data_IF_048815135257
#
_entry.id   IF_048815135257
#
_cell.length_a   1.000
_cell.length_b   1.000
_cell.length_c   1.000
_cell.angle_alpha   90.00
_cell.angle_beta   90.00
_cell.angle_gamma   90.00
#
_symmetry.space_group_name_H-M   'P 1'
#
loop_
_entity.id
_entity.type
_entity.pdbx_description
1 polymer ?
#
# COMPACT_ATOMS: atom_id res chain seq x y z
N UNK A 1 -6.84 -7.26 -0.26
CA UNK A 1 -7.69 -6.38 -0.22
C UNK A 1 -7.82 -5.45 1.34
N UNK A 2 -7.66 -6.25 2.33
CA UNK A 2 -8.21 -5.41 3.38
C UNK A 2 -6.89 -4.89 3.80
N UNK A 3 -5.83 -4.95 4.16
CA UNK A 3 -4.72 -4.09 4.55
C UNK A 3 -4.59 -2.88 3.64
N UNK A 4 -4.89 -2.94 2.51
CA UNK A 4 -4.65 -1.17 1.69
C UNK A 4 -5.92 -0.77 1.80
N UNK A 5 -7.10 -1.27 2.23
CA UNK A 5 -8.26 -0.35 2.68
C UNK A 5 -7.98 0.26 3.90
N UNK A 6 -7.65 -1.06 4.89
CA UNK A 6 -7.40 -0.18 6.58
C UNK A 6 -6.26 0.68 6.48
N UNK A 7 -5.43 0.87 5.79
CA UNK A 7 -4.12 1.57 5.63
C UNK A 7 -4.92 3.02 4.89
N UNK A 8 -5.62 3.08 4.04
CA UNK A 8 -6.09 3.99 3.86
C UNK A 8 -6.46 5.02 4.42
N UNK A 9 -7.63 4.09 5.16
CA UNK A 9 -8.47 4.12 6.76
C UNK A 9 -7.93 5.39 7.49
N UNK A 10 -6.63 4.37 8.14
CA UNK A 10 -5.65 4.96 8.86
C UNK A 10 -5.13 6.10 8.45
N UNK A 11 -4.64 6.25 7.41
CA UNK A 11 -3.72 7.22 6.95
C UNK A 11 -4.87 8.74 6.91
N UNK A 12 -6.28 8.46 6.91
CA UNK A 12 -7.36 9.55 6.63
C UNK A 12 -7.91 9.56 8.11
N UNK A 13 -7.91 9.17 8.98
CA UNK A 13 -8.15 9.17 10.35
C UNK A 13 -7.54 9.94 10.85
N UNK A 14 -5.69 9.80 10.51
CA UNK A 14 -5.19 10.75 11.45
C UNK A 14 -4.39 11.86 10.58
N UNK A 15 -4.64 11.74 9.65
CA UNK A 15 -4.97 13.23 8.71
C UNK A 15 -6.23 14.45 9.48
N UNK A 16 -6.95 13.70 9.54
CA UNK A 16 -8.42 14.50 9.86
C UNK A 16 -8.08 14.75 11.93
N UNK A 17 -7.58 13.40 12.09
CA UNK A 17 -7.50 13.95 13.67
C UNK A 17 -6.72 15.35 13.92
N UNK A 18 -5.17 15.07 12.88
CA UNK A 18 -4.32 16.77 13.26
C UNK A 18 -4.41 17.72 12.37
N UNK A 19 -5.48 17.72 11.62
CA UNK A 19 -6.55 18.95 11.25
C UNK A 19 -7.05 19.24 12.15
N UNK A 20 -7.80 18.56 13.11
CA UNK A 20 -8.61 19.13 14.22
C UNK A 20 -7.88 19.55 14.84
N UNK A 21 -6.88 18.92 15.43
CA UNK A 21 -6.04 19.71 16.35
C UNK A 21 -5.43 20.78 16.01
N UNK A 22 -4.67 21.34 14.91
CA UNK A 22 -4.10 22.20 14.44
C UNK A 22 -5.24 23.26 14.36
N UNK A 23 -6.69 22.95 13.73
CA UNK A 23 -8.19 23.63 14.08
C UNK A 23 -8.39 24.70 15.51
N UNK A 24 -8.39 23.26 16.20
CA UNK A 24 -8.59 23.99 18.05
C UNK A 24 -7.45 24.65 18.52
N UNK A 25 -6.44 24.91 18.24
CA UNK A 25 -5.40 25.78 18.18
C UNK A 25 -5.11 26.66 17.61
N UNK A 26 -5.88 27.21 16.40
CA UNK A 26 -5.46 28.26 15.22
C UNK A 26 -5.18 29.82 16.19
N UNK A 27 -5.61 30.13 16.91
CA UNK A 27 -5.60 31.00 17.75
C UNK A 27 -4.28 31.46 17.96
N UNK A 28 -3.64 30.14 18.71
CA UNK A 28 -2.61 30.08 19.20
C UNK A 28 -1.22 30.10 18.49
N UNK A 29 -1.57 29.77 16.82
CA UNK A 29 -0.31 29.81 16.44
C UNK A 29 0.33 30.71 15.98
N UNK A 30 1.47 31.12 15.96
CA UNK A 30 2.29 32.49 15.59
C UNK A 30 2.42 32.12 13.95
N UNK A 31 2.45 33.09 12.92
CA UNK A 31 2.93 32.91 11.63
C UNK A 31 3.93 32.15 11.08
N UNK A 32 4.90 32.01 11.84
CA UNK A 32 6.07 30.62 11.40
C UNK A 32 5.05 29.53 11.46
N UNK A 33 4.32 28.93 11.91
CA UNK A 33 3.63 27.85 12.34
C UNK A 33 2.71 27.31 11.15
N UNK A 34 2.11 28.84 10.03
CA UNK A 34 2.04 27.90 9.24
C UNK A 34 2.24 27.13 8.14
N UNK A 35 3.50 27.27 7.73
CA UNK A 35 4.27 26.57 6.92
C UNK A 35 4.06 24.68 7.60
N UNK A 36 4.17 25.09 8.42
CA UNK A 36 3.82 23.22 9.10
C UNK A 36 2.29 22.84 8.59
N UNK A 37 1.36 23.54 8.26
CA UNK A 37 -0.12 23.60 8.00
C UNK A 37 0.34 22.62 6.49
N UNK A 38 1.38 23.69 5.99
CA UNK A 38 1.17 23.01 4.39
C UNK A 38 2.08 22.01 4.22
N UNK A 39 3.19 21.46 4.80
CA UNK A 39 4.10 19.93 5.41
C UNK A 39 3.15 18.85 5.65
N UNK A 40 1.91 19.69 6.72
CA UNK A 40 1.20 18.63 6.98
C UNK A 40 0.23 17.76 5.63
N UNK A 41 -0.12 19.44 4.82
CA UNK A 41 -1.12 19.04 3.66
C UNK A 41 0.14 18.05 2.44
N UNK A 42 0.81 18.25 2.84
CA UNK A 42 1.79 17.78 1.23
C UNK A 42 2.09 16.15 1.76
N UNK A 43 2.68 16.08 3.10
CA UNK A 43 2.72 14.63 3.53
C UNK A 43 1.63 13.59 3.31
N UNK A 44 0.52 14.25 4.13
CA UNK A 44 -0.88 13.49 3.65
C UNK A 44 -1.22 13.48 2.57
N UNK A 45 -1.03 14.35 1.31
CA UNK A 45 -1.68 13.75 0.21
C UNK A 45 -0.44 12.99 -0.83
N UNK A 46 0.52 13.19 0.00
CA UNK A 46 2.04 11.94 -1.06
C UNK A 46 0.90 10.73 -0.24
N UNK A 47 1.38 10.45 0.82
CA UNK A 47 0.70 9.16 1.32
C UNK A 47 -0.82 8.72 1.08
N UNK A 48 -1.74 9.79 1.23
CA UNK A 48 -3.09 8.58 0.60
C UNK A 48 -2.83 8.86 -1.10
N UNK A 49 -2.18 9.79 -1.98
CA UNK A 49 -2.14 9.14 -3.23
C UNK A 49 -1.18 7.85 -3.17
N UNK A 50 -0.36 8.01 -2.55
CA UNK A 50 0.59 6.63 -2.87
C UNK A 50 -0.69 5.68 -2.31
N UNK A 51 -1.18 5.40 -1.28
CA UNK A 51 -2.64 4.71 -1.31
C UNK A 51 -4.22 4.38 -2.11
N UNK A 52 -3.65 5.24 -3.07
CA UNK A 52 -4.82 5.48 -3.89
C UNK A 52 -4.38 4.69 -5.29
N UNK A 53 -3.29 5.00 -5.58
CA UNK A 53 -2.34 4.01 -6.32
C UNK A 53 -2.38 2.82 -6.38
N UNK A 54 -2.39 2.02 -5.19
CA UNK A 54 -2.49 0.81 -4.77
C UNK A 54 -3.78 0.12 -4.78
N UNK A 55 -4.40 0.80 -4.07
CA UNK A 55 -6.31 0.31 -4.05
C UNK A 55 -6.95 0.59 -5.61
N UNK A 56 -6.23 1.47 -6.26
CA UNK A 56 -7.11 1.46 -8.13
C UNK A 56 -6.19 0.03 -8.50
N UNK A 57 -5.60 -0.79 -8.12
CA UNK A 57 -4.69 -1.81 -8.78
C UNK A 57 -3.93 -0.95 -9.97
N UNK A 58 -2.57 -0.13 -9.63
CA UNK A 58 -2.30 0.75 -10.88
C UNK A 58 -3.39 1.42 -11.83
N UNK A 59 -4.29 1.42 -11.91
CA UNK A 59 -5.00 2.40 -12.82
C UNK A 59 -4.98 3.65 -12.72
N UNK A 60 -4.02 3.81 -13.55
CA UNK A 60 -3.39 5.54 -13.29
C UNK A 60 -4.02 6.47 -13.65
N UNK A 61 -4.81 6.49 -14.75
CA UNK A 61 -6.15 7.11 -14.80
C UNK A 61 -7.50 7.66 -13.68
N UNK A 62 -7.81 6.43 -13.43
CA UNK A 62 -8.32 6.47 -12.01
C UNK A 62 -7.77 7.29 -10.73
N UNK A 63 -6.61 6.38 -10.58
CA UNK A 63 -5.45 7.34 -9.54
C UNK A 63 -5.95 8.67 -9.90
N UNK A 64 -5.84 9.43 -10.72
CA UNK A 64 -5.50 11.18 -11.37
C UNK A 64 -6.55 11.56 -10.69
N UNK A 65 -7.54 10.80 -11.29
CA UNK A 65 -9.29 11.51 -11.04
C UNK A 65 -9.51 11.77 -9.13
N UNK A 66 -8.70 10.84 -8.60
CA UNK A 66 -9.34 10.43 -6.98
C UNK A 66 -8.19 11.49 -6.44
N UNK A 67 -6.93 12.09 -7.09
CA UNK A 67 -5.70 12.89 -6.46
C UNK A 67 -6.51 14.18 -6.75
N UNK A 68 -6.78 14.40 -7.85
CA UNK A 68 -7.72 15.56 -8.05
C UNK A 68 -8.62 16.10 -6.93
N UNK A 69 -9.44 14.56 -6.75
CA UNK A 69 -10.66 15.38 -5.92
C UNK A 69 -10.09 15.65 -4.62
N UNK A 70 -8.81 14.72 -4.03
CA UNK A 70 -7.95 14.77 -3.07
C UNK A 70 -7.42 16.43 -2.68
N UNK A 71 -7.24 16.48 -3.64
CA UNK A 71 -6.33 18.22 -4.11
C UNK A 71 -7.10 19.00 -3.81
N UNK A 72 -8.46 19.03 -4.25
CA UNK A 72 -9.52 19.91 -4.29
C UNK A 72 -10.12 20.02 -2.72
N UNK A 73 -10.07 18.82 -2.34
CA UNK A 73 -10.56 18.40 -0.92
C UNK A 73 -10.04 19.08 0.36
N UNK A 74 -8.72 18.90 0.21
CA UNK A 74 -7.57 19.88 0.80
C UNK A 74 -7.59 21.06 0.47
N UNK A 75 -7.17 21.73 -0.57
CA UNK A 75 -7.60 23.45 -0.79
C UNK A 75 -9.50 23.76 -0.02
N UNK A 76 -10.03 23.09 0.12
CA UNK A 76 -11.41 23.61 0.48
C UNK A 76 -11.51 23.57 2.02
N UNK A 77 -10.62 22.76 2.87
CA UNK A 77 -10.41 22.20 4.07
C UNK A 77 -9.37 23.52 4.48
N UNK A 78 -8.92 23.80 3.66
CA UNK A 78 -7.43 24.63 4.37
C UNK A 78 -8.15 25.58 3.83
N UNK A 79 -8.83 26.16 3.67
CA UNK A 79 -9.14 27.97 2.71
C UNK A 79 -10.66 27.65 4.10
N UNK A 80 -10.87 26.84 4.43
CA UNK A 80 -12.64 26.97 5.27
C UNK A 80 -11.49 27.34 6.75
N UNK A 81 -10.15 26.57 6.98
CA UNK A 81 -9.78 26.18 8.55
C UNK A 81 -8.81 27.65 8.65
N UNK A 82 -8.08 27.60 7.91
CA UNK A 82 -6.96 28.59 8.04
C UNK A 82 -6.70 29.80 7.17
N UNK A 83 -7.83 29.75 6.81
CA UNK A 83 -8.37 31.38 5.34
C UNK A 83 -6.76 31.30 4.54
N UNK A 84 -6.14 30.20 4.43
CA UNK A 84 -4.75 30.02 3.11
C UNK A 84 -5.36 29.09 2.74
N UNK A 85 -5.25 29.03 0.78
CA UNK A 85 -5.40 28.03 0.06
C UNK A 85 -4.25 27.79 -1.24
N UNK A 86 -3.59 29.18 -1.05
CA UNK A 86 -2.27 28.40 -2.28
C UNK A 86 -1.21 27.94 -2.15
N UNK A 87 -0.95 28.21 -0.68
CA UNK A 87 0.44 26.88 -0.49
C UNK A 87 -0.31 25.69 -0.26
N UNK A 88 -0.97 25.54 0.59
CA UNK A 88 -1.42 24.16 0.69
C UNK A 88 -1.69 23.40 -0.40
N UNK A 89 -2.20 24.57 -1.65
CA UNK A 89 -2.41 23.43 -2.61
C UNK A 89 -1.81 22.94 -3.20
N UNK A 90 -0.82 24.22 -3.20
CA UNK A 90 1.08 23.62 -4.25
C UNK A 90 1.32 22.43 -2.99
N UNK A 91 1.36 22.17 -1.95
CA UNK A 91 1.77 21.52 -1.15
C UNK A 91 1.25 20.19 -1.46
N UNK A 92 -0.43 20.09 -1.76
CA UNK A 92 -0.92 18.88 -1.92
C UNK A 92 -0.82 18.51 -3.40
N UNK A 93 -0.66 18.87 -3.94
CA UNK A 93 -0.68 18.86 -5.85
C UNK A 93 1.11 18.11 -6.05
N UNK A 94 1.89 18.63 -5.16
CA UNK A 94 3.20 18.27 -5.45
C UNK A 94 3.34 16.66 -4.15
N UNK A 95 2.78 17.10 -3.46
CA UNK A 95 2.21 15.46 -2.65
C UNK A 95 1.91 14.32 -3.36
N UNK A 96 0.66 14.49 -4.25
CA UNK A 96 -0.28 13.96 -4.89
C UNK A 96 0.74 13.38 -5.89
N UNK A 97 1.55 14.26 -6.34
CA UNK A 97 2.01 13.94 -7.83
C UNK A 97 3.38 12.70 -7.05
N UNK A 98 4.44 13.38 -6.54
CA UNK A 98 5.07 12.29 -5.88
C UNK A 98 4.29 11.16 -5.23
N UNK A 99 3.47 11.36 -4.53
CA UNK A 99 3.27 9.56 -3.86
C UNK A 99 2.63 9.03 -4.99
N UNK A 100 1.88 9.51 -5.66
CA UNK A 100 1.38 8.74 -7.37
C UNK A 100 2.94 8.19 -7.94
N UNK A 101 3.62 8.75 -8.14
CA UNK A 101 4.89 8.35 -8.97
C UNK A 101 5.85 6.84 -8.09
N UNK A 102 5.50 7.49 -6.78
CA UNK A 102 5.82 6.36 -5.45
C UNK A 102 5.40 5.06 -5.49
N UNK A 103 4.26 5.55 -5.68
CA UNK A 103 2.95 3.77 -5.52
C UNK A 103 2.90 3.74 -6.90
N UNK A 104 3.52 4.41 -8.16
CA UNK A 104 3.46 3.60 -9.03
C UNK A 104 5.08 2.39 -9.28
N UNK A 105 5.99 3.13 -8.94
CA UNK A 105 7.55 2.46 -8.88
C UNK A 105 7.32 1.83 -7.96
N UNK A 106 6.91 1.46 -6.69
CA UNK A 106 6.94 0.47 -5.85
C UNK A 106 5.64 -0.46 -6.11
N UNK A 107 6.16 -1.66 -6.34
CA UNK A 107 6.06 -2.86 -7.92
C UNK A 107 5.33 -3.60 -5.58
N UNK A 108 3.87 -3.79 -5.40
CA UNK A 108 3.32 -3.16 -3.93
C UNK A 108 3.42 -4.58 -3.75
N UNK A 109 5.09 -4.37 -2.83
CA UNK A 109 4.72 -5.50 -1.64
C UNK A 109 3.81 -4.95 -0.59
N UNK A 110 3.46 -6.19 0.38
CA UNK A 110 2.70 -5.42 1.79
C UNK A 110 3.25 -4.76 2.64
N UNK A 111 4.61 -5.17 2.44
CA UNK A 111 5.90 -4.44 3.06
C UNK A 111 6.07 -3.23 2.86
N UNK A 112 6.03 -2.66 1.96
CA UNK A 112 5.78 -1.30 1.48
C UNK A 112 4.56 -0.65 2.14
N UNK A 113 3.60 -1.05 2.32
CA UNK A 113 2.04 -0.59 2.94
C UNK A 113 2.19 -0.28 4.25
N UNK A 114 3.18 -1.05 4.73
CA UNK A 114 3.51 -1.23 6.63
C UNK A 114 4.77 -0.33 6.31
N UNK A 115 5.89 -0.16 5.68
CA UNK A 115 6.45 0.28 5.92
C UNK A 115 5.78 2.50 5.90
N UNK A 116 4.64 2.57 4.90
CA UNK A 116 4.36 3.74 4.61
C UNK A 116 3.66 4.26 6.04
N UNK A 117 2.97 3.51 5.84
CA UNK A 117 2.12 3.79 7.66
C UNK A 117 2.67 4.26 8.46
N UNK A 118 3.88 3.52 8.97
CA UNK A 118 4.86 3.43 10.25
C UNK A 118 5.70 4.78 10.18
N UNK A 119 6.37 4.64 8.61
CA UNK A 119 6.49 6.32 8.22
C UNK A 119 6.04 7.68 8.32
N UNK A 120 4.56 7.47 7.98
CA UNK A 120 3.64 8.49 8.39
C UNK A 120 2.88 9.30 9.82
N UNK A 121 2.77 7.82 11.08
CA UNK A 121 2.45 7.77 12.17
C UNK A 121 3.43 8.35 12.72
N UNK A 122 4.92 8.42 12.06
CA UNK A 122 5.80 9.23 12.80
C UNK A 122 6.54 9.64 12.45
N UNK A 123 6.29 10.21 11.38
CA UNK A 123 5.87 12.15 11.10
C UNK A 123 4.80 12.56 11.86
N UNK A 124 3.70 12.31 11.63
CA UNK A 124 2.91 13.23 12.42
C UNK A 124 2.78 12.72 13.71
N UNK A 125 3.17 12.01 14.59
CA UNK A 125 3.93 12.02 16.11
C UNK A 125 4.84 13.46 16.02
N UNK A 126 6.13 13.27 15.53
CA UNK A 126 7.22 14.20 15.53
C UNK A 126 6.26 15.77 15.33
N UNK A 127 5.77 15.79 14.40
CA UNK A 127 4.93 17.28 13.81
C UNK A 127 3.98 17.36 14.98
N UNK A 128 2.93 16.83 15.62
CA UNK A 128 2.12 17.68 16.53
C UNK A 128 3.15 17.64 17.88
N UNK A 129 4.10 16.66 18.27
CA UNK A 129 4.89 16.76 19.38
C UNK A 129 5.96 18.45 19.17
N UNK A 130 6.63 18.42 17.76
CA UNK A 130 7.14 19.91 17.99
C UNK A 130 6.12 21.21 17.84
N UNK A 131 4.82 20.92 17.41
CA UNK A 131 3.81 21.94 17.67
C UNK A 131 3.38 22.60 18.50
N UNK A 132 3.32 21.31 19.89
CA UNK A 132 2.78 21.54 20.83
C UNK A 132 4.04 22.16 22.05
N UNK A 133 5.42 21.39 21.59
CA UNK A 133 6.30 22.46 22.23
C UNK A 133 6.73 23.57 21.72
N UNK A 134 6.46 24.28 20.87
CA UNK A 134 6.45 25.41 20.31
C UNK A 134 5.42 26.44 21.02
N UNK A 135 3.80 26.18 20.62
CA UNK A 135 2.63 26.47 21.70
C UNK A 135 3.28 26.81 23.17
N UNK A 136 3.68 25.83 23.70
CA UNK A 136 4.05 26.21 24.95
C UNK A 136 5.08 27.09 25.30
N UNK A 137 6.00 27.05 24.68
CA UNK A 137 7.18 28.05 24.99
C UNK A 137 6.46 29.42 24.14
N UNK A 138 5.83 29.41 23.19
CA UNK A 138 5.04 31.22 23.17
C UNK A 138 4.49 31.56 24.37
N UNK A 139 3.65 30.55 24.90
CA UNK A 139 2.76 30.84 25.94
C UNK A 139 3.41 31.17 27.37
N UNK A 140 4.93 30.69 27.57
CA UNK A 140 5.31 31.28 28.79
C UNK A 140 6.26 32.35 28.30
N UNK A 141 6.47 32.93 27.12
CA UNK A 141 6.99 33.82 27.07
C UNK A 141 6.04 35.27 27.00
N UNK A 142 4.82 34.87 26.98
CA UNK A 142 3.78 36.16 27.03
C UNK A 142 3.36 35.93 28.54
N UNK A 143 3.56 34.94 28.99
CA UNK A 143 2.74 34.84 30.56
C UNK A 143 3.95 34.52 31.46
N UNK A 144 4.75 35.80 31.36
CA UNK A 144 5.70 36.00 32.80
C UNK A 144 4.97 36.02 34.32
N UNK A 145 3.63 35.90 34.40
CA UNK A 145 2.88 36.32 35.19
C UNK A 145 2.01 34.86 35.41
N UNK A 146 2.23 34.36 36.33
CA UNK A 146 1.31 33.00 37.10
C UNK A 146 1.86 31.74 36.39
N UNK A 147 2.66 31.13 37.30
CA UNK A 147 2.62 29.83 37.01
C UNK A 147 1.01 29.05 37.63
N UNK A 148 0.47 28.87 36.59
CA UNK A 148 -0.27 27.56 36.16
C UNK A 148 0.27 26.63 35.68
N UNK A 149 -0.26 25.62 36.43
CA UNK A 149 0.69 23.92 35.81
C UNK A 149 0.00 24.13 34.63
N UNK A 150 0.61 24.28 33.20
CA UNK A 150 0.27 23.84 32.02
C UNK A 150 0.38 22.46 32.23
N UNK A 151 -1.19 22.04 32.47
CA UNK A 151 -1.61 20.32 31.92
C UNK A 151 -0.96 20.16 30.34
N UNK A 152 -0.06 19.87 30.58
CA UNK A 152 0.27 18.94 29.14
C UNK A 152 -0.53 18.52 28.67
N UNK A 153 -0.95 18.49 27.68
CA UNK A 153 -2.01 17.86 26.78
C UNK A 153 -1.88 16.71 26.53
N UNK A 154 -2.69 15.83 27.29
CA UNK A 154 -2.89 14.46 27.95
C UNK A 154 -3.43 13.64 26.24
N UNK A 155 -3.75 14.57 25.62
CA UNK A 155 -4.41 14.27 24.19
C UNK A 155 -3.25 13.94 23.30
N UNK A 156 -1.80 14.56 23.65
CA UNK A 156 -0.76 13.78 22.45
C UNK A 156 -0.15 12.70 22.87
N UNK A 157 0.08 12.16 24.60
CA UNK A 157 0.26 11.25 24.87
C UNK A 157 -0.53 10.13 24.85
N UNK A 158 -1.93 10.24 25.37
CA UNK A 158 -3.21 8.85 25.02
C UNK A 158 -3.06 8.73 23.31
N UNK A 159 -2.74 10.04 22.08
CA UNK A 159 -2.12 9.23 21.01
C UNK A 159 -1.28 8.37 20.64
N UNK A 160 -0.23 8.73 21.29
CA UNK A 160 1.02 8.04 21.30
C UNK A 160 0.84 6.91 22.01
N UNK A 161 0.39 6.34 23.23
CA UNK A 161 0.19 5.54 23.46
C UNK A 161 -0.83 3.97 22.77
N UNK A 162 -1.77 5.03 22.51
CA UNK A 162 -2.94 3.75 21.36
C UNK A 162 -1.90 3.83 19.94
N UNK A 163 -1.03 4.39 19.25
CA UNK A 163 -0.47 4.36 18.48
C UNK A 163 0.91 3.11 18.60
N UNK A 164 1.08 3.14 20.10
CA UNK A 164 2.58 2.23 19.61
C UNK A 164 1.91 1.03 20.72
N UNK A 165 0.42 0.91 20.92
CA UNK A 165 -0.07 -0.32 20.77
C UNK A 165 -0.69 -0.76 20.02
N UNK A 166 -1.04 -0.03 18.71
CA UNK A 166 -1.85 -0.71 17.61
C UNK A 166 -0.20 -1.57 17.06
N UNK A 167 0.89 -0.72 16.86
CA UNK A 167 1.93 -1.04 16.12
C UNK A 167 2.63 -2.66 17.01
N UNK A 168 2.32 -1.92 18.11
CA UNK A 168 2.73 -3.77 18.95
C UNK A 168 1.81 -4.82 18.96
N UNK A 169 0.50 -4.78 18.57
CA UNK A 169 -0.37 -5.46 18.29
C UNK A 169 0.05 -6.30 16.71
N UNK A 170 0.00 -5.23 15.53
CA UNK A 170 0.45 -5.57 14.53
C UNK A 170 1.41 -6.39 14.07
N UNK A 171 2.57 -5.85 14.98
CA UNK A 171 3.88 -6.90 14.52
C UNK A 171 3.88 -8.11 15.63
N UNK A 172 3.38 -8.29 16.27
CA UNK A 172 2.99 -9.51 17.48
C UNK A 172 1.96 -10.32 16.56
N UNK A 173 0.82 -9.96 15.25
CA UNK A 173 0.19 -10.52 15.00
C UNK A 173 0.67 -10.63 13.39
N UNK A 174 1.77 -10.33 13.19
CA UNK A 174 2.24 -10.50 11.95
C UNK A 174 2.63 -11.72 11.31
N UNK A 175 2.86 -12.46 11.96
CA UNK A 175 2.51 -14.34 11.53
C UNK A 175 1.28 -14.44 11.27
N UNK A 176 0.21 -14.61 11.59
CA UNK A 176 -0.92 -14.48 11.85
C UNK A 176 -1.49 -13.92 10.60
N UNK A 177 -1.34 -12.26 10.54
CA UNK A 177 -1.87 -12.02 9.33
C UNK A 177 -1.65 -12.35 7.89
N UNK A 178 -2.03 -13.45 7.30
CA UNK A 178 -1.54 -14.06 6.02
C UNK A 178 -1.83 -12.75 5.00
N UNK A 179 -0.88 -11.47 4.91
CA UNK A 179 -1.28 -10.66 3.93
C UNK A 179 -0.95 -11.43 3.00
N UNK A 180 -1.88 -11.35 2.02
CA UNK A 180 -1.98 -11.85 0.87
C UNK A 180 -1.25 -11.09 -0.24
N UNK A 181 -0.15 -12.10 -0.70
CA UNK A 181 0.98 -11.12 -1.88
C UNK A 181 -0.16 -9.98 -2.83
N UNK A 182 -0.05 -8.63 -2.45
CA UNK A 182 -0.39 -7.65 -3.14
C UNK A 182 0.53 -6.89 -4.32
N UNK A 183 0.01 -6.91 -5.11
CA UNK A 183 1.44 -7.03 -6.48
C UNK A 183 2.14 -8.31 -6.67
N UNK A 184 2.15 -9.19 -7.11
CA UNK A 184 2.48 -10.31 -7.80
C UNK A 184 2.26 -9.86 -8.85
N UNK A 185 4.04 -9.60 -9.59
CA UNK A 185 3.72 -9.30 -11.12
C UNK A 185 2.75 -10.44 -11.99
N UNK A 186 1.82 -9.59 -12.34
CA UNK A 186 1.09 -10.38 -13.18
C UNK A 186 1.76 -11.04 -14.77
N UNK A 187 3.06 -10.77 -14.86
CA UNK A 187 4.21 -11.58 -15.70
C UNK A 187 5.39 -11.71 -15.20
N UNK A 188 5.89 -12.77 -15.41
CA UNK A 188 7.23 -13.21 -14.90
C UNK A 188 7.62 -13.85 -16.18
N UNK A 189 8.77 -13.68 -16.41
CA UNK A 189 9.72 -15.01 -17.30
C UNK A 189 10.01 -15.88 -16.45
N UNK A 190 10.22 -17.07 -17.06
CA UNK A 190 10.79 -18.49 -16.71
C UNK A 190 12.44 -18.23 -16.13
N UNK A 191 13.04 -19.04 -15.28
CA UNK A 191 14.36 -18.62 -15.35
C UNK A 191 15.05 -19.82 -16.01
N UNK A 192 16.08 -19.66 -16.63
CA UNK A 192 17.11 -20.78 -16.96
C UNK A 192 17.97 -21.75 -16.27
N UNK A 193 17.81 -23.33 -16.16
CA UNK A 193 18.66 -24.13 -15.81
C UNK A 193 19.81 -24.22 -16.63
N UNK A 194 21.20 -24.05 -16.57
CA UNK A 194 21.88 -24.01 -17.50
C UNK A 194 22.54 -25.08 -17.59
N UNK A 195 22.77 -25.81 -16.22
CA UNK A 195 23.31 -26.98 -15.62
C UNK A 195 21.96 -28.18 -16.53
N UNK A 196 20.74 -28.19 -16.85
CA UNK A 196 19.64 -29.12 -17.24
C UNK A 196 19.42 -28.90 -17.86
N UNK A 197 19.57 -27.88 -18.98
CA UNK A 197 18.74 -27.50 -20.27
C UNK A 197 17.71 -27.71 -20.11
N UNK A 198 16.98 -26.38 -19.08
CA UNK A 198 15.89 -26.86 -19.03
C UNK A 198 15.43 -24.81 -18.25
N UNK A 199 14.03 -24.91 -18.66
CA UNK A 199 13.46 -23.50 -17.91
C UNK A 199 12.95 -23.91 -17.11
N UNK A 200 12.35 -22.87 -15.55
CA UNK A 200 11.09 -23.49 -15.00
C UNK A 200 10.77 -22.10 -14.19
N UNK A 201 10.02 -22.29 -13.94
CA UNK A 201 8.72 -20.80 -13.35
C UNK A 201 8.01 -21.88 -11.87
N UNK A 202 8.01 -20.65 -11.24
CA UNK A 202 6.71 -21.09 -10.16
C UNK A 202 5.44 -20.29 -10.13
N UNK A 203 4.38 -20.98 -10.38
CA UNK A 203 3.39 -20.21 -10.14
C UNK A 203 2.59 -20.55 -8.89
N UNK A 204 2.32 -19.56 -8.37
CA UNK A 204 0.92 -20.29 -7.19
C UNK A 204 -0.45 -19.89 -7.42
N UNK A 205 -0.66 -20.41 -6.73
CA UNK A 205 -2.70 -20.87 -6.69
C UNK A 205 -2.97 -20.21 -5.49
N UNK A 206 -4.07 -19.41 -5.27
CA UNK A 206 -4.45 -18.58 -4.41
C UNK A 206 -5.68 -18.91 -4.21
N UNK A 207 -6.64 -18.73 -3.54
CA UNK A 207 -8.04 -18.08 -3.20
C UNK A 207 -8.54 -17.53 -4.54
N UNK A 208 -7.46 -16.70 -4.86
CA UNK A 208 -8.28 -15.44 -5.92
C UNK A 208 -7.25 -15.93 -7.21
N UNK A 209 -6.98 -16.89 -7.15
CA UNK A 209 -6.75 -17.68 -8.90
C UNK A 209 -5.06 -17.46 -8.61
N UNK A 210 -4.63 -17.94 -10.31
CA UNK A 210 -3.13 -17.61 -10.14
C UNK A 210 -2.23 -16.47 -9.96
N UNK A 211 -1.03 -16.73 -9.57
CA UNK A 211 -0.28 -15.57 -9.46
C UNK A 211 1.64 -15.96 -9.60
N UNK A 212 2.13 -15.61 -10.44
CA UNK A 212 1.98 -14.83 -11.87
C UNK A 212 0.44 -14.97 -12.75
N UNK A 213 -0.28 -14.35 -13.11
CA UNK A 213 -1.53 -14.60 -14.50
C UNK A 213 -0.63 -15.12 -15.61
N UNK A 214 0.29 -14.66 -15.40
CA UNK A 214 0.85 -14.62 -17.17
C UNK A 214 2.52 -14.95 -16.88
N UNK A 215 2.84 -16.01 -17.58
CA UNK A 215 4.48 -16.88 -17.36
C UNK A 215 5.02 -17.07 -18.88
N UNK A 216 5.86 -16.17 -19.15
CA UNK A 216 6.75 -16.42 -20.46
C UNK A 216 7.84 -17.04 -20.21
N UNK A 217 7.88 -18.31 -21.58
CA UNK A 217 8.79 -19.14 -21.68
C UNK A 217 9.35 -19.29 -22.84
N UNK A 218 10.80 -19.28 -23.18
CA UNK A 218 11.56 -19.52 -24.48
C UNK A 218 10.50 -20.78 -25.36
N UNK A 219 10.74 -21.02 -26.26
CA UNK A 219 10.38 -22.10 -27.17
C UNK A 219 11.72 -23.03 -27.51
N UNK A 220 11.15 -24.48 -27.60
CA UNK A 220 12.29 -25.21 -27.79
C UNK A 220 13.01 -25.70 -26.81
N UNK A 221 12.44 -25.43 -25.50
CA UNK A 221 13.57 -25.47 -24.40
C UNK A 221 12.04 -26.59 -23.07
N UNK A 222 12.99 -27.73 -22.66
CA UNK A 222 12.17 -28.34 -21.29
C UNK A 222 11.46 -27.35 -20.34
N UNK A 223 10.43 -27.04 -20.41
CA UNK A 223 9.58 -26.42 -19.61
C UNK A 223 8.94 -26.88 -18.46
N UNK A 224 9.98 -26.56 -16.91
CA UNK A 224 9.01 -26.83 -15.51
C UNK A 224 8.19 -26.17 -14.92
N UNK A 225 7.19 -26.54 -14.85
CA UNK A 225 6.21 -25.35 -14.41
C UNK A 225 5.83 -26.18 -12.63
N UNK A 226 6.30 -24.92 -11.36
CA UNK A 226 5.94 -25.26 -10.05
C UNK A 226 5.01 -24.73 -10.14
N UNK A 227 3.34 -25.77 -10.00
CA UNK A 227 2.72 -25.07 -9.21
C UNK A 227 2.40 -25.30 -8.02
N UNK A 228 2.28 -24.45 -7.42
CA UNK A 228 2.44 -24.15 -5.98
C UNK A 228 0.89 -23.57 -5.08
N UNK A 229 0.23 -24.70 -4.45
CA UNK A 229 -1.07 -24.12 -4.02
C UNK A 229 -1.01 -24.17 -2.45
N UNK A 230 -1.60 -22.69 -2.42
CA UNK A 230 -2.26 -22.58 -1.13
C UNK A 230 -3.22 -23.38 -0.34
N UNK A 231 -3.01 -23.73 0.90
CA UNK A 231 -3.82 -24.54 1.70
C UNK A 231 -5.37 -24.34 1.63
N UNK A 232 -5.52 -22.77 1.41
CA UNK A 232 -6.65 -21.94 1.41
C UNK A 232 -7.41 -21.82 0.37
N UNK A 233 -6.27 -22.49 -0.75
CA UNK A 233 -7.27 -22.33 -2.18
C UNK A 233 -7.92 -23.72 -2.55
N UNK A 234 -8.45 -24.37 -1.90
CA UNK A 234 -9.65 -25.60 -1.87
C UNK A 234 -8.70 -26.85 -2.02
N UNK A 235 -9.78 -28.04 -1.33
CA UNK A 235 -9.41 -29.19 -1.33
C UNK A 235 -9.36 -29.95 -2.53
N UNK A 236 -9.79 -29.57 -3.77
CA UNK A 236 -10.21 -29.77 -4.90
C UNK A 236 -9.82 -29.29 -6.07
N UNK A 237 -8.81 -28.10 -6.14
CA UNK A 237 -8.49 -27.15 -6.80
C UNK A 237 -7.44 -28.22 -7.93
N UNK A 238 -8.14 -28.20 -9.61
CA UNK A 238 -7.88 -28.84 -11.06
C UNK A 238 -7.49 -27.96 -11.32
N UNK A 239 -6.14 -28.26 -12.39
CA UNK A 239 -5.39 -27.50 -12.99
C UNK A 239 -5.96 -27.80 -14.79
N UNK A 240 -6.63 -27.36 -15.61
CA UNK A 240 -7.09 -27.28 -16.67
C UNK A 240 -6.72 -26.62 -17.84
N UNK A 241 -6.13 -27.27 -19.28
CA UNK A 241 -5.74 -26.18 -20.31
C UNK A 241 -6.24 -27.16 -21.58
N UNK A 242 -7.35 -26.72 -22.36
CA UNK A 242 -7.99 -26.94 -23.39
C UNK A 242 -6.62 -27.16 -24.82
N UNK A 243 -5.81 -25.90 -24.65
CA UNK A 243 -4.35 -25.99 -25.59
C UNK A 243 -3.56 -27.00 -25.30
N UNK A 244 -3.23 -27.69 -24.21
CA UNK A 244 -2.12 -28.53 -23.46
C UNK A 244 -2.75 -30.02 -23.27
N UNK A 245 -4.19 -30.21 -23.65
CA UNK A 245 -4.64 -31.34 -23.21
C UNK A 245 -4.31 -32.00 -21.85
N UNK A 246 -4.39 -31.11 -20.89
CA UNK A 246 -3.64 -31.06 -19.38
C UNK A 246 -5.70 -30.69 -18.63
N UNK A 247 -5.57 -31.85 -17.86
CA UNK A 247 -6.51 -32.18 -16.78
C UNK A 247 -5.88 -32.60 -15.15
N UNK A 248 -5.54 -32.00 -14.70
CA UNK A 248 -5.14 -32.49 -12.98
C UNK A 248 -5.30 -32.28 -12.27
N UNK A 249 -5.69 -32.60 -11.11
CA UNK A 249 -5.94 -32.81 -9.64
C UNK A 249 -4.25 -31.97 -9.25
N UNK A 250 -4.95 -31.19 -8.68
CA UNK A 250 -4.01 -30.18 -7.67
C UNK A 250 -4.03 -30.88 -6.41
N UNK A 251 -2.52 -30.88 -5.52
CA UNK A 251 -2.85 -31.54 -4.48
C UNK A 251 -1.82 -30.15 -3.92
N UNK A 252 -2.40 -29.65 -2.16
CA UNK A 252 -1.73 -28.54 -1.65
C UNK A 252 -0.08 -29.03 -1.06
N UNK A 253 0.49 -27.84 -1.53
CA UNK A 253 1.98 -27.57 -1.98
C UNK A 253 2.27 -27.72 -3.37
N UNK A 254 3.20 -28.30 -3.51
CA UNK A 254 4.06 -28.23 -4.63
C UNK A 254 3.48 -29.00 -5.64
N UNK A 255 3.25 -29.23 -6.86
CA UNK A 255 3.01 -29.65 -8.15
C UNK A 255 3.80 -29.48 -8.65
N UNK A 256 4.13 -30.54 -9.89
CA UNK A 256 5.28 -30.01 -11.22
C UNK A 256 4.92 -30.41 -12.07
N UNK A 257 4.73 -29.49 -13.36
CA UNK A 257 4.42 -30.07 -14.43
C UNK A 257 5.28 -30.40 -15.41
N UNK A 258 5.45 -30.93 -16.30
CA UNK A 258 6.71 -30.55 -17.36
C UNK A 258 6.07 -30.66 -18.85
N UNK A 259 6.39 -29.71 -19.55
CA UNK A 259 5.87 -29.24 -21.18
C UNK A 259 7.35 -29.48 -21.38
N UNK A 260 7.29 -30.54 -22.45
CA UNK A 260 7.90 -30.95 -23.64
C UNK A 260 8.23 -30.06 -25.04
N UNK A 261 9.26 -29.10 -24.92
CA UNK A 261 9.81 -28.31 -25.90
C UNK A 261 8.30 -27.71 -26.73
N UNK A 262 7.56 -26.67 -25.71
CA UNK A 262 6.51 -26.06 -25.97
C UNK A 262 6.96 -25.53 -27.16
N UNK A 263 5.68 -25.30 -28.28
CA UNK A 263 5.52 -24.28 -29.41
C UNK A 263 5.27 -22.88 -29.40
N UNK A 264 6.04 -21.98 -29.86
CA UNK A 264 5.16 -20.64 -29.86
C UNK A 264 4.08 -20.46 -29.64
N UNK A 265 3.59 -19.67 -28.52
CA UNK A 265 1.59 -19.56 -28.48
C UNK A 265 1.74 -19.08 -27.11
N UNK A 266 0.30 -18.54 -27.43
CA UNK A 266 -0.75 -18.63 -25.90
C UNK A 266 -1.43 -19.41 -25.33
N UNK A 267 -1.13 -20.20 -24.45
CA UNK A 267 -1.96 -21.34 -23.43
C UNK A 267 -2.48 -20.90 -22.50
N UNK A 268 -3.69 -21.17 -22.71
CA UNK A 268 -4.77 -21.00 -21.44
C UNK A 268 -4.91 -21.66 -20.67
N UNK A 269 -4.72 -21.59 -19.07
CA UNK A 269 -4.61 -22.37 -18.31
C UNK A 269 -5.70 -21.67 -17.12
N UNK A 270 -6.87 -22.68 -16.79
CA UNK A 270 -7.76 -22.40 -16.30
C UNK A 270 -7.75 -23.00 -14.76
N UNK A 271 -8.02 -23.06 -13.50
CA UNK A 271 -8.22 -23.46 -12.40
C UNK A 271 -9.70 -23.81 -12.25
N UNK A 272 -10.42 -25.05 -11.58
CA UNK A 272 -11.28 -25.28 -11.42
C UNK A 272 -11.61 -25.57 -9.57
N UNK A 273 -11.89 -24.89 -8.52
CA UNK A 273 -13.78 -24.52 -8.69
C UNK A 273 -13.62 -22.80 -9.45
N UNK A 274 -12.47 -22.58 -9.09
CA UNK A 274 -13.03 -20.73 -8.71
C UNK A 274 -13.11 -20.03 -10.42
N UNK A 275 -12.78 -20.72 -11.71
CA UNK A 275 -12.73 -20.58 -12.82
C UNK A 275 -11.54 -19.61 -13.15
N UNK A 276 -11.00 -19.09 -12.43
CA UNK A 276 -9.40 -18.34 -12.57
C UNK A 276 -8.58 -18.77 -13.91
N UNK A 277 -8.32 -17.88 -14.57
CA UNK A 277 -7.95 -18.47 -15.54
C UNK A 277 -6.55 -17.17 -15.48
N UNK A 278 -5.19 -18.27 -15.94
CA UNK A 278 -3.90 -17.65 -16.41
C UNK A 278 -3.10 -17.69 -17.52
N UNK A 279 -2.44 -17.57 -18.09
CA UNK A 279 -1.79 -18.05 -19.45
C UNK A 279 0.08 -18.18 -19.37
N UNK A 280 0.45 -18.96 -20.54
CA UNK A 280 1.30 -19.44 -20.82
C UNK A 280 1.62 -18.84 -21.57
N UNK A 281 2.84 -17.71 -22.05
CA UNK A 281 3.37 -17.58 -22.83
C UNK A 281 4.83 -17.97 -23.59
N UNK A 282 4.16 -18.78 -24.88
CA UNK A 282 5.84 -19.19 -25.37
C UNK A 282 6.58 -18.47 -26.64
N UNK A 283 7.64 -17.58 -26.63
CA UNK A 283 7.92 -16.68 -27.46
C UNK A 283 9.32 -16.62 -27.80
#
# INVERSE_FOLDING_TARGET
MVLKYGSLFLVLLLTYYSFNHFYRNKGKFPTTLKSVISLLVGVSSATISFLIMLTTNYNVLLSIILNLLLVLLFLFLSKKLFNNGITEMLASLLGAFVGTIIGYMTFSSSISVVIVDILFIVFIYLLLFFVDRKLVSNLNQKNKIKRDHAKSSNSTVVLTSILLILVIIFTVNMNKVKVGVIGQPQKQAAKQDDQNDLQYATIHVTPSGFSPKNTIFKPATMTKIIVEVDQDAGANARLASTDLGINIPLKTGKNILLLNNPLKGEYSISLAPSNSVGKLVVK
#
